data_IF_822034755276
#
_entry.id   IF_822034755276
#
_cell.length_a   1.000
_cell.length_b   1.000
_cell.length_c   1.000
_cell.angle_alpha   90.00
_cell.angle_beta   90.00
_cell.angle_gamma   90.00
#
_symmetry.space_group_name_H-M   'P 1'
#
loop_
_entity.id
_entity.type
_entity.pdbx_description
1 polymer ?
#
# COMPACT_ATOMS: atom_id res chain seq x y z
N UNK A 1 -1.22 15.66 -10.89
CA UNK A 1 -2.00 14.78 -11.95
C UNK A 1 -2.57 13.64 -11.14
N UNK A 2 -3.91 13.07 -10.81
CA UNK A 2 -4.06 11.73 -10.21
C UNK A 2 -4.53 10.68 -11.16
N UNK A 3 -4.43 11.06 -12.57
CA UNK A 3 -4.07 9.90 -13.89
C UNK A 3 -3.59 9.12 -13.95
N UNK A 4 -4.27 7.89 -14.18
CA UNK A 4 -3.17 6.91 -14.32
C UNK A 4 -2.74 6.71 -15.79
N UNK A 5 -1.70 6.40 -16.04
CA UNK A 5 -0.74 6.47 -17.48
C UNK A 5 -0.36 5.17 -17.72
N UNK A 6 -0.09 4.69 -19.03
CA UNK A 6 0.04 3.51 -19.61
C UNK A 6 1.41 3.35 -18.95
N UNK A 7 2.58 4.20 -18.74
CA UNK A 7 3.45 4.41 -17.76
C UNK A 7 3.61 3.84 -16.51
N UNK A 8 2.79 4.01 -15.62
CA UNK A 8 2.62 3.14 -14.52
C UNK A 8 2.31 1.61 -14.77
N UNK A 9 2.31 1.28 -15.69
CA UNK A 9 1.95 -0.42 -16.09
C UNK A 9 2.92 -0.88 -16.61
N UNK A 10 4.52 -0.48 -16.51
CA UNK A 10 5.46 -0.67 -17.25
C UNK A 10 6.66 -1.19 -16.39
N UNK A 11 7.05 -2.87 -16.44
CA UNK A 11 7.89 -3.58 -15.60
C UNK A 11 9.37 -2.82 -16.01
N UNK A 12 10.29 -1.96 -15.63
CA UNK A 12 11.56 -1.56 -15.89
C UNK A 12 12.49 -3.10 -15.01
N UNK A 13 13.79 -2.79 -15.62
CA UNK A 13 14.74 -3.24 -14.99
C UNK A 13 15.08 -2.52 -13.99
N UNK A 14 15.40 -1.30 -14.06
CA UNK A 14 15.71 -0.81 -13.27
C UNK A 14 15.45 -0.15 -11.89
N UNK A 15 13.55 -0.79 -11.87
CA UNK A 15 12.82 -1.35 -10.96
C UNK A 15 13.52 -2.21 -9.64
N UNK A 16 14.19 -3.27 -10.40
CA UNK A 16 14.38 -4.30 -9.44
C UNK A 16 16.67 -3.94 -8.87
N UNK A 17 16.67 -3.14 -9.33
CA UNK A 17 18.30 -2.34 -8.60
C UNK A 17 17.83 -1.78 -7.25
N UNK A 18 18.75 -3.27 -6.86
CA UNK A 18 18.59 -3.10 -4.59
C UNK A 18 19.82 -2.31 -4.84
N UNK A 19 20.36 -1.64 -5.58
CA UNK A 19 21.19 -0.73 -4.78
C UNK A 19 20.73 0.73 -4.49
N UNK A 20 19.75 1.23 -5.49
CA UNK A 20 18.39 2.14 -4.96
C UNK A 20 17.62 1.79 -3.57
N UNK A 21 17.79 2.59 -2.68
CA UNK A 21 17.02 2.36 -1.89
C UNK A 21 15.54 2.75 -1.63
N UNK A 22 15.16 3.60 -2.59
CA UNK A 22 13.58 3.21 -2.50
C UNK A 22 13.45 2.10 -3.58
N UNK A 23 13.82 1.39 -4.06
CA UNK A 23 13.23 0.14 -4.47
C UNK A 23 13.48 -0.86 -3.27
N UNK A 24 14.38 -0.88 -2.73
CA UNK A 24 14.13 -1.57 -1.56
C UNK A 24 13.70 -1.17 -0.34
N UNK A 25 13.02 -0.32 -0.03
CA UNK A 25 11.83 0.49 0.85
C UNK A 25 10.55 -0.30 0.01
N UNK A 26 10.40 0.22 -1.67
CA UNK A 26 8.80 -0.36 -2.20
C UNK A 26 9.07 -1.69 -1.81
N UNK A 27 10.15 -2.61 -2.58
CA UNK A 27 9.73 -4.01 -1.97
C UNK A 27 9.57 -4.50 -0.85
N UNK A 28 10.44 -4.12 0.07
CA UNK A 28 10.57 -4.56 1.05
C UNK A 28 8.59 -4.20 2.09
N UNK A 29 7.63 -2.91 1.52
CA UNK A 29 6.77 -2.49 2.40
C UNK A 29 5.84 -3.71 1.21
N UNK A 30 5.92 -3.82 0.18
CA UNK A 30 5.19 -4.62 -0.50
C UNK A 30 5.43 -6.09 0.15
N UNK A 31 6.48 -6.56 0.11
CA UNK A 31 6.86 -8.35 0.50
C UNK A 31 5.86 -8.32 2.13
N UNK A 32 6.03 -7.09 2.95
CA UNK A 32 5.81 -7.31 4.31
C UNK A 32 4.48 -7.37 4.40
N UNK A 33 3.45 -6.96 3.33
CA UNK A 33 1.90 -7.22 3.10
C UNK A 33 1.41 -8.61 2.79
N UNK A 34 2.30 -9.72 2.28
CA UNK A 34 1.86 -10.81 1.98
C UNK A 34 1.55 -11.42 2.92
N UNK A 35 2.60 -11.76 4.11
CA UNK A 35 1.95 -12.45 5.49
C UNK A 35 0.82 -11.76 6.13
N UNK A 36 0.37 -10.70 6.08
CA UNK A 36 -0.64 -9.95 6.82
C UNK A 36 -2.40 -10.40 5.30
N UNK A 37 -1.79 -10.54 4.71
CA UNK A 37 -3.06 -10.89 3.24
C UNK A 37 -3.07 -12.74 4.22
N UNK A 38 -1.89 -13.51 3.97
CA UNK A 38 -2.38 -14.94 4.03
C UNK A 38 -2.82 -15.31 5.63
N UNK A 39 -2.56 -14.40 6.70
CA UNK A 39 -3.06 -14.33 7.86
C UNK A 39 -4.67 -14.31 7.66
N UNK A 40 -5.39 -13.95 6.88
CA UNK A 40 -6.77 -13.65 6.88
C UNK A 40 -7.13 -14.82 6.69
N UNK A 41 -7.10 -15.81 6.31
CA UNK A 41 -6.78 -17.31 5.86
C UNK A 41 -6.76 -18.43 6.95
N UNK A 42 -7.20 -19.36 6.99
CA UNK A 42 -6.95 -20.40 7.51
C UNK A 42 -7.55 -22.09 7.30
N UNK A 43 -6.82 -22.89 7.61
CA UNK A 43 -7.02 -24.43 6.33
C UNK A 43 -8.17 -23.88 4.97
N UNK A 44 -7.34 -23.06 4.35
CA UNK A 44 -8.22 -23.00 2.98
C UNK A 44 -9.87 -21.79 2.54
N UNK A 45 -9.95 -21.63 3.80
CA UNK A 45 -11.22 -20.64 4.01
C UNK A 45 -10.64 -19.25 4.85
N UNK A 46 -11.61 -18.45 4.56
CA UNK A 46 -11.63 -17.32 5.67
C UNK A 46 -11.39 -17.43 6.78
N UNK A 47 -10.49 -16.93 7.51
CA UNK A 47 -10.01 -17.22 9.24
C UNK A 47 -11.16 -16.74 9.64
N UNK A 48 -12.43 -17.46 10.59
CA UNK A 48 -13.23 -16.88 11.51
C UNK A 48 -12.74 -16.14 12.65
N UNK A 49 -11.56 -16.24 13.27
CA UNK A 49 -11.26 -14.86 14.31
C UNK A 49 -11.00 -13.55 13.64
N UNK A 50 -10.33 -13.76 12.31
CA UNK A 50 -10.44 -12.32 11.50
C UNK A 50 -12.02 -11.75 10.91
N UNK A 51 -12.60 -12.81 10.58
CA UNK A 51 -14.06 -12.01 10.60
C UNK A 51 -14.84 -11.46 11.77
N UNK A 52 -14.43 -12.66 13.30
CA UNK A 52 -14.96 -11.83 14.29
C UNK A 52 -14.63 -10.72 14.88
N UNK A 53 -13.06 -10.21 14.72
CA UNK A 53 -12.52 -9.41 14.82
C UNK A 53 -12.95 -7.96 13.57
N UNK A 54 -13.20 -8.25 12.49
CA UNK A 54 -13.70 -7.52 11.80
C UNK A 54 -15.43 -6.95 12.08
N UNK A 55 -16.26 -7.79 12.65
CA UNK A 55 -17.65 -7.42 13.55
C UNK A 55 -16.97 -6.44 14.92
N UNK A 56 -16.23 -7.01 15.36
CA UNK A 56 -16.51 -6.42 17.04
C UNK A 56 -15.47 -4.98 16.25
N UNK A 57 -14.92 -4.72 15.07
CA UNK A 57 -14.68 -3.44 14.10
C UNK A 57 -15.36 -2.52 13.83
N UNK A 58 -16.72 -3.66 13.54
CA UNK A 58 -17.96 -2.45 13.12
C UNK A 58 -17.35 -2.37 11.59
N UNK A 59 -17.07 -3.38 11.19
CA UNK A 59 -16.91 -2.97 9.85
C UNK A 59 -17.77 -4.39 9.05
N UNK A 60 -18.66 -4.33 8.58
CA UNK A 60 -19.80 -4.63 7.70
C UNK A 60 -19.92 -5.02 5.95
N UNK A 61 -20.22 -6.07 5.76
CA UNK A 61 -20.22 -7.15 5.71
C UNK A 61 -18.76 -8.01 6.51
N UNK A 62 -18.62 -8.46 7.47
CA UNK A 62 -17.56 -8.54 7.92
C UNK A 62 -16.46 -9.75 6.89
N UNK A 63 -17.45 -10.76 6.72
CA UNK A 63 -16.74 -11.80 6.05
C UNK A 63 -16.32 -11.26 4.45
N UNK A 64 -17.22 -10.78 3.59
CA UNK A 64 -16.94 -10.22 2.77
C UNK A 64 -15.37 -9.13 2.34
N UNK A 65 -15.93 -8.36 3.91
CA UNK A 65 -14.61 -7.37 3.91
C UNK A 65 -13.00 -7.86 4.57
N UNK A 66 -13.26 -8.90 5.16
CA UNK A 66 -11.87 -9.84 5.14
C UNK A 66 -11.00 -10.56 3.64
N UNK A 67 -12.25 -10.64 2.85
CA UNK A 67 -11.53 -11.18 1.53
C UNK A 67 -11.32 -9.75 0.78
N UNK A 68 -12.16 -8.85 0.77
CA UNK A 68 -11.63 -7.61 0.51
C UNK A 68 -10.54 -7.08 0.60
N UNK A 69 -9.97 -7.24 2.16
CA UNK A 69 -9.02 -6.69 2.66
C UNK A 69 -7.87 -7.52 2.22
N UNK A 70 -7.96 -8.97 1.95
CA UNK A 70 -6.76 -9.63 1.46
C UNK A 70 -6.50 -9.47 0.32
N UNK A 71 -7.33 -9.54 -0.51
CA UNK A 71 -7.22 -9.06 -2.00
C UNK A 71 -6.98 -7.69 -2.59
N UNK A 72 -7.36 -7.11 -1.50
CA UNK A 72 -6.64 -5.24 -1.43
C UNK A 72 -5.09 -5.52 -1.46
N UNK A 73 -4.33 -6.06 0.00
CA UNK A 73 -3.41 -6.20 0.41
C UNK A 73 -2.24 -7.07 -1.04
N UNK A 74 -2.88 -7.94 -1.26
CA UNK A 74 -1.78 -9.23 -2.12
C UNK A 74 -1.72 -7.97 -3.69
N UNK A 75 -3.11 -7.51 -3.97
CA UNK A 75 -2.50 -6.29 -4.83
C UNK A 75 -1.54 -5.54 -4.90
N UNK A 76 -1.79 -4.55 -3.64
CA UNK A 76 -0.91 -3.73 -3.48
C UNK A 76 0.43 -4.13 -3.39
N UNK A 77 1.02 -5.53 -2.99
CA UNK A 77 2.00 -6.12 -2.52
C UNK A 77 2.84 -6.32 -3.71
N UNK A 78 1.89 -6.99 -4.85
CA UNK A 78 2.51 -7.20 -6.05
C UNK A 78 2.88 -5.99 -6.92
N UNK A 79 1.67 -5.14 -6.68
CA UNK A 79 2.19 -3.42 -7.68
C UNK A 79 3.02 -3.32 -7.18
N UNK A 80 3.74 -2.87 -5.64
CA UNK A 80 5.07 -2.33 -4.94
C UNK A 80 6.01 -2.92 -5.54
N UNK A 81 6.09 -4.52 -5.38
CA UNK A 81 6.77 -5.74 -5.84
C UNK A 81 7.57 -5.07 -6.81
N UNK A 82 6.83 -5.30 -8.06
CA UNK A 82 6.64 -5.33 -9.00
C UNK A 82 7.01 -3.80 -9.97
N UNK A 83 7.13 -3.00 -8.88
CA UNK A 83 7.11 -0.95 -9.10
C UNK A 83 6.20 -0.66 -10.34
N UNK A 84 5.29 -1.19 -10.38
CA UNK A 84 4.04 -0.96 -11.20
C UNK A 84 2.88 -0.13 -10.58
N UNK A 85 2.15 0.93 -11.14
CA UNK A 85 1.39 1.36 -10.41
C UNK A 85 1.82 2.23 -8.89
N UNK A 86 3.20 2.08 -8.55
CA UNK A 86 3.88 2.45 -7.28
C UNK A 86 3.52 4.14 -6.94
N UNK A 87 2.64 4.96 -7.05
CA UNK A 87 1.85 6.38 -6.90
C UNK A 87 0.55 5.66 -5.97
N UNK A 88 -0.38 5.04 -6.83
CA UNK A 88 -1.11 4.70 -6.09
C UNK A 88 -1.00 3.72 -4.79
N UNK A 89 0.32 2.36 -5.66
CA UNK A 89 -0.05 1.49 -5.00
C UNK A 89 0.72 1.64 -3.40
N UNK A 90 1.40 2.71 -3.08
CA UNK A 90 1.96 3.48 -2.10
C UNK A 90 0.48 4.17 -0.78
N UNK A 91 -0.15 4.88 -1.67
CA UNK A 91 -1.29 4.83 -1.19
C UNK A 91 -2.19 4.25 -0.53
N UNK A 92 -2.64 3.19 -1.65
CA UNK A 92 -3.00 2.10 -0.89
C UNK A 92 -2.59 1.54 -0.31
N UNK A 93 -1.36 0.95 -0.02
CA UNK A 93 -0.72 0.41 1.48
C UNK A 93 -1.14 1.59 2.32
N UNK A 94 -0.80 2.90 2.59
CA UNK A 94 -1.16 3.57 3.59
C UNK A 94 -2.55 3.53 4.63
N UNK A 95 -3.90 3.51 3.16
CA UNK A 95 -4.92 3.86 3.35
C UNK A 95 -5.58 2.37 3.91
N UNK A 96 -4.80 0.53 3.80
CA UNK A 96 -4.98 -0.38 4.55
C UNK A 96 -4.61 -0.45 5.63
N UNK A 97 -2.91 0.30 5.81
CA UNK A 97 -2.56 0.24 7.43
C UNK A 97 -3.31 1.46 8.37
N UNK A 98 -3.77 2.41 7.88
CA UNK A 98 -4.93 3.11 8.49
C UNK A 98 -6.64 2.75 8.92
N UNK A 99 -6.74 1.75 7.66
CA UNK A 99 -8.26 1.31 8.43
C UNK A 99 -7.67 -0.23 9.04
N UNK A 100 -6.92 -0.72 9.47
CA UNK A 100 -5.96 -1.82 10.12
C UNK A 100 -5.87 -1.38 11.39
N UNK A 101 -5.07 -0.03 11.53
CA UNK A 101 -5.06 0.98 12.82
C UNK A 101 -6.31 1.18 13.41
N UNK A 102 -7.48 1.67 12.95
CA UNK A 102 -8.85 1.89 13.47
C UNK A 102 -9.44 0.66 13.93
N UNK A 103 -9.47 -0.24 12.91
CA UNK A 103 -9.44 -1.46 13.42
C UNK A 103 -9.16 -2.28 14.99
N UNK A 104 -7.93 -2.12 14.65
CA UNK A 104 -7.50 -2.51 16.61
C UNK A 104 -7.64 -1.36 17.61
N UNK A 105 -7.89 0.14 17.34
CA UNK A 105 -8.55 0.58 17.90
C UNK A 105 -9.91 0.51 18.15
N UNK A 106 -10.68 0.45 17.38
CA UNK A 106 -11.83 -0.10 17.76
C UNK A 106 -12.23 -1.22 18.67
N UNK A 107 -11.34 -1.92 18.42
CA UNK A 107 -11.69 -3.69 19.40
C UNK A 107 -10.90 -3.67 20.60
N UNK A 108 -9.77 -3.03 20.63
CA UNK A 108 -8.34 -2.81 21.75
C UNK A 108 -8.81 -1.88 22.67
N UNK A 109 -9.37 -0.64 22.22
CA UNK A 109 -9.04 0.66 22.62
C UNK A 109 -7.71 1.26 22.21
N UNK A 110 -7.47 2.65 22.17
CA UNK A 110 -6.02 3.21 21.98
C UNK A 110 -5.28 2.99 23.04
N UNK A 111 -3.73 1.90 22.21
CA UNK A 111 -2.52 1.41 22.53
C UNK A 111 -1.87 1.90 21.11
N UNK A 112 -0.81 2.57 21.72
CA UNK A 112 0.66 3.10 21.25
C UNK A 112 1.45 1.74 20.79
N UNK A 113 1.78 1.57 21.71
CA UNK A 113 2.61 0.22 21.86
C UNK A 113 2.55 -1.10 21.26
N UNK A 114 3.55 -1.58 20.23
CA UNK A 114 3.26 -2.74 19.25
C UNK A 114 3.08 -4.09 19.85
N UNK A 115 4.28 -4.47 21.20
CA UNK A 115 4.03 -5.56 21.92
C UNK A 115 2.56 -6.02 23.18
N UNK A 116 2.36 -5.02 23.09
CA UNK A 116 0.88 -4.85 23.62
C UNK A 116 -0.37 -4.43 23.39
N UNK A 117 0.10 -4.67 21.38
CA UNK A 117 -1.48 -4.88 20.43
C UNK A 117 -1.67 -3.40 20.01
N UNK A 118 -0.79 -2.47 20.40
CA UNK A 118 -1.31 -1.18 19.80
C UNK A 118 -0.71 -1.22 18.48
N UNK A 119 -1.04 0.47 18.12
CA UNK A 119 -1.06 1.03 16.65
C UNK A 119 0.24 1.39 15.91
N UNK A 120 1.48 1.22 16.94
CA UNK A 120 2.67 1.53 15.79
C UNK A 120 3.62 1.03 15.18
N UNK A 121 3.43 -0.30 14.73
CA UNK A 121 3.42 -0.88 13.59
C UNK A 121 2.49 -0.14 12.27
N UNK A 122 1.40 -0.43 12.87
CA UNK A 122 0.53 -0.33 11.38
C UNK A 122 0.99 1.84 10.88
N UNK A 123 0.84 2.64 11.79
CA UNK A 123 1.58 3.95 11.65
C UNK A 123 2.57 4.29 11.00
N UNK A 124 3.77 3.43 11.27
CA UNK A 124 4.95 3.32 10.81
C UNK A 124 5.04 2.83 9.43
N UNK A 125 4.78 1.73 9.29
CA UNK A 125 4.47 1.07 7.99
C UNK A 125 3.44 1.76 7.18
N UNK A 126 2.32 2.65 7.50
CA UNK A 126 1.29 3.94 6.53
C UNK A 126 2.21 4.60 6.13
N UNK A 127 3.28 5.47 7.10
CA UNK A 127 4.20 6.49 6.46
C UNK A 127 4.55 6.31 5.61
N UNK A 128 5.56 4.73 5.70
CA UNK A 128 6.46 4.18 4.72
C UNK A 128 5.94 4.18 3.08
N UNK A 129 4.54 3.71 3.06
CA UNK A 129 3.79 3.27 1.91
C UNK A 129 3.68 5.30 1.51
N UNK A 130 3.36 6.12 2.46
CA UNK A 130 3.22 7.01 2.09
C UNK A 130 4.67 8.04 1.22
N UNK A 131 5.69 7.48 1.36
CA UNK A 131 7.15 8.02 1.78
C UNK A 131 7.53 7.49 -0.01
N UNK A 132 6.85 5.95 -0.28
CA UNK A 132 7.20 4.96 -1.51
C UNK A 132 6.35 5.83 -2.43
N UNK A 133 4.96 6.45 -2.15
CA UNK A 133 4.19 7.36 -2.74
C UNK A 133 4.80 8.34 -3.18
N UNK A 134 5.04 9.68 -1.99
CA UNK A 134 6.10 10.93 -2.49
C UNK A 134 7.10 10.59 -3.67
N UNK A 135 8.09 9.88 -3.22
CA UNK A 135 9.20 8.96 -4.06
C UNK A 135 8.51 9.28 -5.74
N UNK A 136 7.72 8.33 -5.54
CA UNK A 136 7.20 7.84 -7.04
C UNK A 136 6.56 9.08 -7.67
N UNK A 137 5.51 9.75 -7.39
CA UNK A 137 5.05 11.48 -7.85
C UNK A 137 6.39 12.23 -8.08
N UNK A 138 7.35 12.22 -7.56
CA UNK A 138 8.50 13.04 -7.58
C UNK A 138 9.32 12.71 -8.99
N UNK A 139 9.02 11.39 -9.01
CA UNK A 139 9.77 10.80 -10.14
C UNK A 139 8.80 11.06 -11.60
N UNK A 140 7.46 10.77 -11.39
CA UNK A 140 6.78 11.01 -12.34
C UNK A 140 6.68 13.11 -12.95
N UNK A 141 6.75 13.42 -11.45
CA UNK A 141 6.46 15.09 -12.12
C UNK A 141 7.99 15.38 -12.70
N UNK A 142 9.07 14.56 -12.50
CA UNK A 142 10.10 15.39 -13.17
C UNK A 142 10.42 14.28 -14.60
N UNK A 143 9.86 13.50 -14.98
CA UNK A 143 9.83 12.90 -16.71
C UNK A 143 8.65 13.71 -17.12
N UNK A 144 8.00 14.11 -16.77
CA UNK A 144 6.77 14.81 -17.51
C UNK A 144 7.02 16.25 -17.77
N UNK A 145 8.26 16.83 -17.03
CA UNK A 145 8.88 18.38 -17.36
C UNK A 145 9.22 18.13 -18.97
N UNK A 146 10.05 17.68 -19.77
CA UNK A 146 10.56 17.59 -20.67
C UNK A 146 9.49 17.38 -21.93
N UNK A 147 8.60 17.02 -21.79
CA UNK A 147 7.17 16.77 -22.85
C UNK A 147 6.81 18.21 -22.30
N UNK A 148 6.48 18.61 -21.40
CA UNK A 148 5.83 19.94 -20.91
C UNK A 148 6.67 21.15 -21.53
N UNK A 149 7.71 20.98 -21.08
CA UNK A 149 8.81 22.47 -22.33
C UNK A 149 8.77 22.06 -23.94
N UNK A 150 8.24 21.23 -24.51
CA UNK A 150 8.54 20.44 -25.72
C UNK A 150 6.94 20.98 -26.80
N UNK A 151 6.33 20.96 -25.74
CA UNK A 151 5.08 21.65 -26.40
C UNK A 151 4.60 23.05 -26.26
N UNK A 152 5.89 24.03 -25.61
CA UNK A 152 5.24 25.38 -25.51
C UNK A 152 5.45 25.85 -26.66
N UNK A 153 3.90 26.37 -27.64
CA UNK A 153 3.58 27.71 -28.86
C UNK A 153 4.89 28.01 -29.21
N UNK A 154 5.45 28.01 -30.20
CA UNK A 154 7.01 28.57 -30.82
C UNK A 154 5.88 30.36 -30.58
N UNK A 155 4.42 30.41 -29.87
CA UNK A 155 3.94 31.87 -29.81
C UNK A 155 3.56 33.00 -28.65
N UNK A 156 4.37 33.59 -28.74
CA UNK A 156 4.26 34.61 -27.35
C UNK A 156 5.28 35.64 -27.56
#
# INVERSE_FOLDING_TARGET
>A
MLTLTRDDFRLRAASFDLTNTSNVLRIMVGALMIPHAASKFAAGAINPGTVAFFEKAGIHPAEFMVGFAAASEIAVAIALILGICTRFAGLGAAAILAIASYAVVAVKGFGWTWNTGGIEFNVVWAILGLLVAIDAWKDYARSARPALRAYRPAHA
#
